data_IF_316620586391
#
_entry.id   IF_316620586391
#
_cell.length_a   1.000
_cell.length_b   1.000
_cell.length_c   1.000
_cell.angle_alpha   90.00
_cell.angle_beta   90.00
_cell.angle_gamma   90.00
#
_symmetry.space_group_name_H-M   'P 1'
#
loop_
_entity.id
_entity.type
_entity.pdbx_description
1 polymer ?
#
# COMPACT_ATOMS: atom_id res chain seq x y z
N UNK A 1 -27.11 63.30 1.02
CA UNK A 1 -25.74 62.72 0.99
C UNK A 1 -25.81 61.48 0.37
N UNK A 2 -25.21 61.62 -0.85
CA UNK A 2 -24.29 60.55 -1.37
C UNK A 2 -23.41 60.15 -0.49
N UNK A 3 -23.19 59.33 0.19
CA UNK A 3 -21.59 58.70 0.29
C UNK A 3 -21.02 58.09 -0.49
N UNK A 4 -19.97 58.82 -1.44
CA UNK A 4 -19.21 58.25 -1.97
C UNK A 4 -18.19 57.59 -1.56
N UNK A 5 -18.14 55.94 -1.69
CA UNK A 5 -17.69 55.20 -1.56
C UNK A 5 -16.72 55.08 -1.44
N UNK A 6 -15.09 55.38 -1.22
CA UNK A 6 -14.04 55.42 -2.06
C UNK A 6 -13.77 53.91 -2.27
N UNK A 7 -12.95 53.84 -3.76
CA UNK A 7 -11.99 52.82 -4.41
C UNK A 7 -11.74 52.22 -3.07
N UNK A 8 -11.33 52.33 -1.35
CA UNK A 8 -10.55 52.04 -0.74
C UNK A 8 -11.69 50.97 0.08
N UNK A 9 -12.83 51.78 0.16
CA UNK A 9 -13.86 51.17 1.25
C UNK A 9 -14.30 49.96 0.23
N UNK A 10 -14.70 49.92 -0.93
CA UNK A 10 -14.85 48.66 -1.98
C UNK A 10 -14.09 47.74 -1.60
N UNK A 11 -12.60 47.60 -1.91
CA UNK A 11 -11.61 47.04 -1.47
C UNK A 11 -11.61 46.45 -0.41
N UNK A 12 -11.66 46.72 0.83
CA UNK A 12 -11.63 46.68 2.61
C UNK A 12 -13.48 45.45 1.91
N UNK A 13 -14.39 46.05 1.61
CA UNK A 13 -15.59 44.96 1.57
C UNK A 13 -15.37 43.79 0.77
N UNK A 14 -14.74 43.95 -0.45
CA UNK A 14 -14.58 42.36 -0.69
C UNK A 14 -13.25 41.68 -0.30
N UNK A 15 -12.46 42.27 0.81
CA UNK A 15 -11.49 42.16 1.00
C UNK A 15 -12.32 41.19 2.35
N UNK A 16 -13.06 41.86 3.24
CA UNK A 16 -14.00 41.14 4.35
C UNK A 16 -15.08 39.95 4.14
N UNK A 17 -15.54 39.71 2.41
CA UNK A 17 -15.99 39.03 2.03
C UNK A 17 -15.54 37.61 1.44
N UNK A 18 -14.22 37.75 1.07
CA UNK A 18 -13.12 36.98 0.77
C UNK A 18 -12.97 36.06 1.85
N UNK A 19 -12.55 36.63 2.87
CA UNK A 19 -12.17 36.06 4.15
C UNK A 19 -13.00 35.49 4.80
N UNK A 20 -14.74 35.72 4.84
CA UNK A 20 -15.93 35.33 5.51
C UNK A 20 -15.81 34.04 4.56
N UNK A 21 -15.72 34.20 3.39
CA UNK A 21 -15.66 32.78 2.47
C UNK A 21 -15.05 31.44 2.76
N UNK A 22 -13.89 31.94 2.81
CA UNK A 22 -12.13 31.00 3.39
C UNK A 22 -12.44 30.74 4.69
N UNK A 23 -12.77 31.51 5.56
CA UNK A 23 -13.35 30.74 6.82
C UNK A 23 -14.56 29.62 6.99
N UNK A 24 -15.40 30.30 6.25
CA UNK A 24 -16.70 29.80 6.28
C UNK A 24 -16.33 28.11 5.64
N UNK A 25 -15.84 28.11 4.77
CA UNK A 25 -14.86 26.66 3.50
C UNK A 25 -13.89 26.02 4.57
N UNK A 26 -13.07 26.75 5.63
CA UNK A 26 -12.20 25.94 6.56
C UNK A 26 -12.90 25.45 7.98
N UNK A 27 -14.05 26.09 8.04
CA UNK A 27 -14.57 25.38 9.44
C UNK A 27 -15.46 24.38 9.00
N UNK A 28 -16.23 24.21 7.52
CA UNK A 28 -17.07 23.79 6.99
C UNK A 28 -16.83 22.19 6.74
N UNK A 29 -15.50 22.44 5.75
CA UNK A 29 -14.63 20.99 5.21
C UNK A 29 -13.83 20.70 6.45
N UNK A 30 -13.90 20.25 7.98
CA UNK A 30 -13.05 19.64 8.14
C UNK A 30 -13.42 18.21 8.29
N UNK A 31 -12.35 17.01 8.61
CA UNK A 31 -12.54 16.38 8.68
C UNK A 31 -12.94 15.52 9.86
N UNK A 32 -14.34 15.15 9.98
CA UNK A 32 -15.09 14.60 11.10
C UNK A 32 -15.17 12.81 11.29
N UNK A 33 -14.92 12.05 9.48
CA UNK A 33 -15.00 10.75 9.46
C UNK A 33 -13.79 10.43 9.01
N UNK A 34 -13.18 8.84 9.53
CA UNK A 34 -12.18 8.56 8.86
C UNK A 34 -12.44 7.13 8.19
N UNK A 35 -13.05 6.54 7.33
CA UNK A 35 -13.38 5.06 6.71
C UNK A 35 -12.51 4.50 6.41
N UNK A 36 -11.90 3.24 6.72
CA UNK A 36 -11.10 2.39 6.25
C UNK A 36 -11.91 0.97 5.64
N UNK A 37 -11.44 0.76 4.73
CA UNK A 37 -12.22 -0.35 3.59
C UNK A 37 -10.84 -1.43 3.22
N UNK A 38 -11.09 -2.56 3.24
CA UNK A 38 -10.51 -3.85 2.25
C UNK A 38 -9.31 -4.00 3.31
N UNK A 39 -9.18 -3.52 4.25
CA UNK A 39 -8.23 -4.24 5.34
C UNK A 39 -8.87 -5.83 5.98
N UNK A 40 -7.61 -6.20 5.92
CA UNK A 40 -7.29 -7.59 6.81
C UNK A 40 -6.09 -8.03 7.42
N UNK A 41 -5.09 -7.55 7.12
CA UNK A 41 -3.67 -7.80 8.03
C UNK A 41 -3.64 -6.65 8.95
N UNK A 42 -4.06 -5.24 8.39
CA UNK A 42 -3.44 -4.15 9.80
C UNK A 42 -5.06 -3.82 9.97
N UNK A 43 -5.01 -3.51 11.52
CA UNK A 43 -6.42 -2.29 11.94
C UNK A 43 -6.73 -1.26 10.99
N UNK A 44 -8.13 -0.85 11.10
CA UNK A 44 -8.47 0.30 10.53
C UNK A 44 -7.61 1.66 11.62
N UNK A 45 -7.14 1.46 12.42
CA UNK A 45 -6.61 2.55 13.60
C UNK A 45 -5.06 2.34 12.88
N UNK A 46 -4.72 1.69 12.64
CA UNK A 46 -3.35 1.37 11.83
C UNK A 46 -2.91 1.78 10.77
N UNK A 47 -4.04 2.08 10.20
CA UNK A 47 -4.04 2.56 8.37
C UNK A 47 -4.31 4.28 8.76
N UNK A 48 -5.08 4.73 9.40
CA UNK A 48 -5.33 6.03 10.14
C UNK A 48 -3.99 6.72 10.15
N UNK A 49 -3.53 5.89 11.18
CA UNK A 49 -2.55 6.26 11.98
C UNK A 49 -1.01 6.74 11.09
N UNK A 50 -0.78 5.43 9.84
CA UNK A 50 0.24 5.61 9.31
C UNK A 50 -0.40 6.31 8.15
N UNK A 51 -1.52 6.84 7.56
CA UNK A 51 -1.99 8.25 6.99
C UNK A 51 -1.77 9.58 8.01
N UNK A 52 -1.04 9.35 8.75
CA UNK A 52 -0.78 11.13 9.12
C UNK A 52 -2.25 12.01 8.92
N UNK A 53 -3.26 11.78 8.55
CA UNK A 53 -5.03 12.17 8.33
C UNK A 53 -5.37 12.40 9.71
N UNK A 54 -5.04 13.31 10.28
CA UNK A 54 -6.21 13.90 11.68
C UNK A 54 -7.58 14.31 11.63
N UNK A 55 -8.65 13.65 12.45
CA UNK A 55 -9.43 14.56 12.91
C UNK A 55 -9.39 15.82 13.08
N UNK A 56 -9.91 16.75 12.29
CA UNK A 56 -10.00 18.47 12.35
C UNK A 56 -8.99 18.98 11.48
N UNK A 57 -8.24 18.28 10.18
CA UNK A 57 -7.83 18.59 9.29
C UNK A 57 -8.78 18.44 8.04
N UNK A 58 -8.37 19.87 7.21
CA UNK A 58 -9.09 20.66 6.36
C UNK A 58 -9.23 19.57 5.59
N UNK A 59 -10.49 18.87 4.72
CA UNK A 59 -10.94 18.16 3.98
C UNK A 59 -9.97 18.21 2.48
N UNK A 60 -9.72 19.62 1.88
CA UNK A 60 -9.75 19.95 1.10
C UNK A 60 -8.36 20.18 0.88
N UNK A 61 -7.61 20.60 1.74
CA UNK A 61 -6.38 20.55 1.75
C UNK A 61 -5.10 19.34 2.28
N UNK A 62 -5.77 17.98 2.31
CA UNK A 62 -5.02 16.87 2.62
C UNK A 62 -4.23 16.54 1.60
N UNK A 63 -2.95 16.19 1.73
CA UNK A 63 -2.27 15.84 0.92
C UNK A 63 -2.47 13.88 0.75
N UNK A 64 -2.94 13.74 -0.16
CA UNK A 64 -3.85 12.15 -0.45
C UNK A 64 -2.31 11.63 -0.73
N UNK A 65 -1.56 11.95 -1.60
CA UNK A 65 -0.07 11.52 -2.61
C UNK A 65 0.28 11.37 -1.11
N UNK A 66 0.56 12.50 -0.59
CA UNK A 66 1.77 11.53 0.66
C UNK A 66 1.03 10.74 1.63
N UNK A 67 0.02 11.30 2.24
CA UNK A 67 -0.87 10.02 3.24
C UNK A 67 -0.67 8.70 2.42
N UNK A 68 -1.19 8.51 0.81
CA UNK A 68 -0.60 6.85 0.44
C UNK A 68 0.86 6.36 0.65
N UNK A 69 1.85 7.27 0.28
CA UNK A 69 3.54 7.66 0.74
C UNK A 69 3.47 6.72 1.58
N UNK A 70 2.99 7.42 2.97
CA UNK A 70 3.23 7.29 4.56
C UNK A 70 2.71 5.96 4.78
N UNK A 71 1.42 5.42 4.31
CA UNK A 71 1.08 4.48 4.76
C UNK A 71 1.62 2.97 3.95
N UNK A 72 1.74 3.04 2.32
CA UNK A 72 2.78 2.11 1.72
C UNK A 72 3.77 1.99 2.32
N UNK A 73 4.84 3.14 2.95
CA UNK A 73 5.75 3.19 3.71
C UNK A 73 5.77 2.38 5.30
N UNK A 74 5.01 2.37 5.66
CA UNK A 74 4.52 2.18 7.43
C UNK A 74 4.38 0.85 7.49
N UNK A 75 3.44 0.12 6.12
CA UNK A 75 2.54 -0.78 6.29
C UNK A 75 2.93 -2.05 5.32
N UNK A 76 4.06 -3.00 5.33
CA UNK A 76 4.37 -3.16 4.29
C UNK A 76 3.67 -4.58 3.18
N UNK A 77 2.21 -5.22 4.10
CA UNK A 77 1.46 -5.76 3.52
C UNK A 77 0.51 -5.05 2.60
N UNK A 78 0.32 -3.53 2.59
CA UNK A 78 -0.48 -3.26 1.83
C UNK A 78 0.31 -2.70 0.38
N UNK A 79 -0.48 -3.47 -0.82
CA UNK A 79 -0.19 -3.53 -2.45
C UNK A 79 -0.57 -2.06 -2.42
N UNK A 80 -1.54 -1.46 -2.22
CA UNK A 80 -2.63 -0.30 -2.71
C UNK A 80 -3.25 -0.01 -2.28
N UNK A 81 -3.45 1.73 -2.31
CA UNK A 81 -4.09 2.47 -2.01
C UNK A 81 -4.70 3.83 -2.11
N UNK A 82 -6.35 3.61 -1.89
CA UNK A 82 -6.43 4.80 -2.85
C UNK A 82 -7.76 5.44 -1.54
N UNK A 83 -7.09 7.03 -1.65
CA UNK A 83 -8.38 7.54 -0.60
C UNK A 83 -9.01 8.41 -1.51
N UNK A 84 -10.21 8.70 -1.13
CA UNK A 84 -11.34 9.75 -1.71
C UNK A 84 -11.76 10.87 -0.46
N UNK A 85 -12.49 12.09 -0.80
CA UNK A 85 -13.05 12.88 0.17
C UNK A 85 -14.26 12.35 0.04
N UNK A 86 -14.86 12.01 1.00
CA UNK A 86 -16.49 11.91 1.01
C UNK A 86 -16.98 13.51 1.84
N UNK A 87 -17.82 14.28 0.92
CA UNK A 87 -18.23 15.52 1.51
C UNK A 87 -19.63 15.31 2.21
N UNK A 88 -19.86 16.27 2.99
CA UNK A 88 -19.07 17.08 3.32
C UNK A 88 -17.23 17.20 4.37
N UNK A 89 -17.52 16.23 5.36
CA UNK A 89 -16.41 16.15 6.16
C UNK A 89 -16.24 14.58 6.59
N UNK A 90 -16.02 13.97 5.16
CA UNK A 90 -15.39 13.00 5.83
C UNK A 90 -14.12 12.46 4.83
N UNK A 91 -12.94 11.25 4.56
CA UNK A 91 -12.36 10.54 4.35
C UNK A 91 -12.79 9.05 4.04
N UNK A 92 -12.24 8.75 2.81
CA UNK A 92 -11.86 6.84 3.01
C UNK A 92 -10.81 6.86 1.93
N UNK A 93 -10.30 5.74 3.25
CA UNK A 93 -9.34 5.15 2.85
C UNK A 93 -9.81 3.40 2.42
N UNK A 94 -8.95 3.36 1.36
CA UNK A 94 -9.25 1.77 0.56
C UNK A 94 -8.21 1.50 0.22
N UNK A 95 -7.49 0.44 0.97
CA UNK A 95 -6.58 -0.50 0.95
C UNK A 95 -7.18 -1.86 0.04
N UNK A 96 -5.72 -2.35 -0.18
CA UNK A 96 -5.45 -4.09 -1.02
C UNK A 96 -4.35 -4.09 -0.32
N UNK A 97 -4.59 -5.43 0.83
CA UNK A 97 -3.17 -6.32 0.74
C UNK A 97 -3.07 -7.60 0.47
N UNK A 98 -1.50 -7.70 0.57
CA UNK A 98 -1.56 -8.84 0.26
C UNK A 98 -1.87 -9.92 1.09
N UNK A 99 -2.52 -10.70 1.09
CA UNK A 99 -3.06 -11.87 2.29
C UNK A 99 -1.84 -13.21 2.04
N UNK A 100 -1.43 -13.13 0.41
CA UNK A 100 -0.49 -14.24 0.41
C UNK A 100 1.13 -13.81 -0.04
N UNK A 101 1.62 -14.88 1.02
CA UNK A 101 3.13 -14.06 0.67
C UNK A 101 4.01 -15.58 0.50
N UNK A 102 5.24 -15.68 0.13
CA UNK A 102 6.00 -16.36 -0.35
C UNK A 102 7.66 -16.30 0.14
N UNK A 103 7.90 -17.46 1.37
CA UNK A 103 9.14 -17.12 1.64
C UNK A 103 10.46 -17.36 0.69
N UNK A 104 11.19 -16.53 1.01
CA UNK A 104 12.40 -16.56 -0.12
C UNK A 104 14.03 -16.75 0.64
N UNK A 105 14.92 -16.78 0.17
CA UNK A 105 15.83 -17.13 1.18
C UNK A 105 17.20 -15.84 0.82
N UNK A 106 17.62 -15.13 1.62
CA UNK A 106 19.00 -14.32 0.86
C UNK A 106 20.29 -15.06 0.55
N UNK A 107 21.08 -14.40 0.21
CA UNK A 107 22.59 -14.70 -0.11
C UNK A 107 23.22 -14.77 1.16
N UNK A 108 22.58 -13.88 2.55
CA UNK A 108 23.16 -14.36 3.52
C UNK A 108 22.16 -15.24 4.52
N UNK A 109 21.85 -16.20 4.02
CA UNK A 109 20.84 -17.26 4.71
C UNK A 109 19.59 -16.54 5.72
N UNK A 110 19.47 -15.59 5.75
CA UNK A 110 17.90 -14.72 6.02
C UNK A 110 16.74 -15.45 5.50
N UNK A 111 15.83 -15.51 5.70
CA UNK A 111 14.69 -15.79 5.78
C UNK A 111 13.63 -14.40 5.04
N UNK A 112 12.71 -14.19 4.07
CA UNK A 112 11.60 -13.63 4.15
C UNK A 112 10.43 -14.13 3.34
N UNK A 113 9.91 -13.16 3.76
CA UNK A 113 8.25 -13.15 3.14
C UNK A 113 8.11 -11.84 2.17
N UNK A 114 7.91 -11.88 1.03
CA UNK A 114 7.60 -11.88 0.18
C UNK A 114 6.11 -11.53 -0.82
N UNK A 115 5.80 -10.43 -1.27
CA UNK A 115 4.55 -10.26 -1.76
C UNK A 115 4.17 -11.24 -3.39
N UNK A 116 3.31 -10.83 -3.97
CA UNK A 116 2.38 -10.95 -5.04
C UNK A 116 3.85 -9.53 -6.37
N UNK A 117 3.42 -8.50 -5.31
CA UNK A 117 4.16 -7.42 -6.10
C UNK A 117 5.37 -7.73 -6.00
N UNK A 118 6.47 -8.25 -5.28
CA UNK A 118 7.64 -8.02 -5.09
C UNK A 118 8.22 -7.07 -4.22
N UNK A 119 7.17 -6.94 -3.16
CA UNK A 119 7.50 -6.01 -1.85
C UNK A 119 7.96 -7.25 -0.82
N UNK A 120 9.20 -7.07 -0.40
CA UNK A 120 9.79 -7.55 1.22
C UNK A 120 8.53 -7.06 2.26
N UNK A 121 7.93 -8.14 2.59
CA UNK A 121 6.88 -7.53 3.99
C UNK A 121 7.83 -7.90 5.06
N UNK A 122 8.33 -9.46 5.54
CA UNK A 122 8.70 -9.48 6.97
C UNK A 122 9.71 -10.40 7.03
N UNK A 123 10.69 -10.65 7.83
CA UNK A 123 11.85 -11.64 8.27
C UNK A 123 10.76 -12.50 9.13
N UNK A 124 11.40 -13.73 8.16
CA UNK A 124 10.87 -14.77 9.23
C UNK A 124 12.27 -16.11 9.80
N UNK A 125 12.35 -16.75 10.48
CA UNK A 125 13.34 -17.54 11.03
C UNK A 125 13.28 -18.43 9.83
N UNK A 126 14.85 -19.09 9.40
CA UNK A 126 15.11 -20.02 8.29
C UNK A 126 14.30 -21.29 8.92
N UNK A 127 14.41 -21.30 9.75
CA UNK A 127 13.53 -23.03 9.64
C UNK A 127 11.75 -22.80 9.21
N UNK A 128 11.38 -21.83 8.94
CA UNK A 128 10.10 -21.80 8.79
C UNK A 128 10.10 -21.64 7.47
N UNK A 129 10.99 -21.60 6.85
CA UNK A 129 11.06 -21.64 5.09
C UNK A 129 10.08 -22.35 4.23
N UNK A 130 10.40 -23.83 4.48
CA UNK A 130 9.26 -24.83 4.12
C UNK A 130 7.92 -24.83 4.65
N UNK A 131 7.75 -24.41 6.07
CA UNK A 131 6.08 -24.60 6.24
C UNK A 131 5.47 -23.67 5.91
N UNK A 132 6.07 -22.43 4.90
CA UNK A 132 5.40 -21.25 4.33
C UNK A 132 5.58 -21.67 2.79
N UNK A 133 4.76 -21.26 1.78
CA UNK A 133 4.65 -21.38 0.79
C UNK A 133 6.05 -20.66 0.39
N UNK A 134 6.64 -21.34 -0.55
CA UNK A 134 7.89 -20.47 -1.15
C UNK A 134 8.68 -20.97 -2.19
N UNK A 135 9.71 -20.06 -2.73
CA UNK A 135 10.20 -19.98 -4.14
C UNK A 135 11.15 -20.37 -4.05
N UNK A 136 12.17 -21.67 -4.54
CA UNK A 136 13.07 -22.84 -5.09
C UNK A 136 13.95 -21.90 -5.98
N UNK A 137 15.28 -21.69 -5.33
CA UNK A 137 16.20 -21.57 -6.71
C UNK A 137 16.51 -19.83 -6.68
N UNK A 138 16.07 -19.37 -5.87
CA UNK A 138 15.56 -17.18 -5.67
C UNK A 138 16.09 -17.19 -4.38
N UNK A 139 17.25 -16.06 -4.62
CA UNK A 139 18.19 -15.43 -3.78
C UNK A 139 17.65 -14.06 -4.22
N UNK A 140 17.20 -13.28 -2.84
CA UNK A 140 17.52 -12.15 -2.80
C UNK A 140 18.18 -10.97 -1.84
N UNK A 141 18.82 -9.90 -2.12
CA UNK A 141 19.55 -8.96 -1.92
C UNK A 141 19.47 -8.09 -1.03
N UNK A 142 19.47 -8.48 0.28
CA UNK A 142 19.60 -6.96 1.15
C UNK A 142 17.97 -6.49 1.56
N UNK A 143 17.14 -7.75 1.73
CA UNK A 143 15.42 -6.63 1.79
C UNK A 143 15.52 -5.88 2.81
N UNK A 144 14.65 -5.00 2.64
CA UNK A 144 14.20 -4.02 3.78
C UNK A 144 12.75 -3.96 3.82
N UNK A 145 12.24 -4.29 4.64
CA UNK A 145 10.20 -4.36 4.83
C UNK A 145 9.26 -3.04 3.98
N UNK A 146 8.87 -3.20 3.50
CA UNK A 146 8.39 -2.27 2.21
C UNK A 146 8.66 -1.97 1.42
N UNK A 147 10.14 -2.36 0.79
CA UNK A 147 10.95 -1.98 -0.47
C UNK A 147 10.71 -3.23 -1.23
N UNK A 148 10.80 -2.85 -2.76
CA UNK A 148 11.01 -3.92 -3.79
C UNK A 148 11.91 -4.47 -3.56
N UNK A 149 11.93 -6.21 -3.62
CA UNK A 149 13.18 -6.88 -3.49
C UNK A 149 13.80 -6.71 -4.93
N UNK A 150 15.36 -7.35 -4.50
CA UNK A 150 16.37 -7.35 -5.63
C UNK A 150 17.01 -8.79 -5.79
N UNK A 151 17.10 -9.17 -6.83
CA UNK A 151 18.16 -10.69 -6.74
C UNK A 151 19.63 -10.26 -7.23
N UNK A 152 20.09 -11.18 -7.58
CA UNK A 152 21.31 -11.17 -8.07
C UNK A 152 20.98 -12.51 -9.10
N UNK A 153 19.79 -13.13 -9.38
CA UNK A 153 19.44 -13.41 -10.53
C UNK A 153 17.94 -12.78 -11.12
N UNK A 154 18.09 -11.59 -11.65
CA UNK A 154 16.69 -10.91 -12.16
C UNK A 154 16.29 -11.73 -13.10
N UNK A 155 16.67 -12.41 -14.10
CA UNK A 155 15.79 -13.08 -14.18
C UNK A 155 14.41 -14.07 -14.02
N UNK A 156 15.34 -15.03 -13.40
CA UNK A 156 14.25 -15.89 -11.91
C UNK A 156 13.64 -15.17 -11.23
N UNK A 157 13.89 -13.52 -10.62
CA UNK A 157 12.46 -13.15 -9.86
C UNK A 157 11.73 -12.47 -10.65
N UNK A 158 11.97 -12.17 -11.99
CA UNK A 158 11.09 -11.62 -12.55
C UNK A 158 9.79 -13.07 -12.89
N UNK A 159 10.44 -13.54 -13.35
CA UNK A 159 9.73 -15.18 -13.40
C UNK A 159 8.94 -15.43 -12.30
N UNK A 160 9.28 -15.65 -11.16
CA UNK A 160 8.70 -15.58 -10.17
C UNK A 160 7.51 -14.90 -10.00
N UNK A 161 7.49 -13.76 -9.85
CA UNK A 161 6.94 -12.52 -9.53
C UNK A 161 5.63 -12.28 -10.87
N UNK A 162 6.25 -12.88 -11.80
CA UNK A 162 5.38 -12.53 -13.17
C UNK A 162 3.85 -13.58 -12.46
N UNK A 163 4.11 -15.16 -12.07
CA UNK A 163 3.54 -15.92 -12.13
C UNK A 163 2.70 -15.89 -10.56
N UNK A 164 3.45 -15.07 -9.66
CA UNK A 164 2.63 -14.93 -8.44
C UNK A 164 2.06 -13.49 -9.16
N UNK A 165 2.08 -12.44 -9.60
CA UNK A 165 1.18 -11.36 -10.31
C UNK A 165 -0.41 -12.18 -11.40
N UNK A 166 -0.02 -13.05 -11.95
CA UNK A 166 -1.07 -13.37 -13.12
C UNK A 166 -2.15 -14.33 -12.28
N UNK A 167 -1.51 -15.01 -10.99
CA UNK A 167 -2.08 -15.46 -10.00
C UNK A 167 -3.20 -15.32 -8.93
N UNK A 168 -2.38 -14.00 -8.80
CA UNK A 168 -2.96 -12.84 -7.97
C UNK A 168 -5.01 -12.48 -8.36
N UNK A 169 -5.56 -12.57 -7.53
CA UNK A 169 -6.89 -12.21 -7.44
C UNK A 169 -7.59 -13.95 -8.31
N UNK A 170 -6.87 -14.71 -8.35
CA UNK A 170 -7.78 -15.88 -9.26
C UNK A 170 -8.29 -16.79 -8.20
N UNK A 171 -7.64 -16.51 -6.54
CA UNK A 171 -8.17 -17.87 -5.82
C UNK A 171 -6.86 -18.84 -6.10
N UNK A 172 -6.11 -19.14 -7.19
CA UNK A 172 -4.87 -20.16 -7.08
C UNK A 172 -4.18 -20.15 -6.60
N UNK A 173 -3.48 -18.73 -6.53
CA UNK A 173 -2.21 -18.66 -6.02
C UNK A 173 -2.36 -19.29 -4.06
N UNK A 174 -3.58 -19.22 -3.53
CA UNK A 174 -3.56 -19.52 -2.25
C UNK A 174 -3.27 -21.01 -1.83
N UNK A 175 -3.24 -21.73 -3.21
CA UNK A 175 -2.72 -23.21 -2.97
C UNK A 175 -1.46 -23.46 -3.89
N UNK A 176 -0.71 -22.81 -4.09
CA UNK A 176 0.65 -22.88 -4.54
C UNK A 176 1.30 -22.59 -3.13
N UNK A 177 2.43 -23.69 -3.33
CA UNK A 177 3.05 -24.07 -1.92
C UNK A 177 4.60 -23.81 -2.23
N UNK A 178 4.72 -24.37 -3.59
CA UNK A 178 6.20 -24.15 -4.33
C UNK A 178 6.16 -23.59 -5.53
N UNK A 179 7.50 -22.53 -5.58
CA UNK A 179 7.37 -22.16 -7.04
C UNK A 179 9.07 -22.35 -7.70
N UNK A 180 9.04 -23.12 -8.22
CA UNK A 180 10.74 -23.72 -8.43
C UNK A 180 11.30 -23.19 -9.53
N UNK A 181 12.39 -21.85 -9.88
CA UNK A 181 13.06 -21.37 -10.47
C UNK A 181 13.98 -20.97 -10.49
N UNK A 182 14.64 -22.60 -10.38
CA UNK A 182 16.26 -23.50 -9.85
C UNK A 182 16.91 -23.37 -11.06
N UNK A 183 16.11 -23.64 -12.36
CA UNK A 183 16.18 -23.91 -13.98
C UNK A 183 15.83 -22.78 -14.85
N UNK A 184 16.97 -21.71 -14.96
CA UNK A 184 16.01 -20.62 -16.26
C UNK A 184 15.54 -21.05 -16.93
N UNK A 185 15.01 -22.24 -17.61
CA UNK A 185 14.00 -22.33 -18.64
C UNK A 185 12.92 -23.92 -18.31
N UNK A 186 13.01 -24.38 -17.01
CA UNK A 186 12.22 -24.93 -16.60
C UNK A 186 12.01 -24.72 -15.31
N UNK A 187 10.95 -23.94 -15.47
CA UNK A 187 9.77 -23.77 -14.03
C UNK A 187 8.85 -24.27 -13.87
N UNK A 188 8.58 -24.88 -12.61
CA UNK A 188 7.81 -25.84 -12.16
C UNK A 188 6.62 -24.91 -11.08
N UNK A 189 5.32 -25.47 -10.75
CA UNK A 189 4.64 -24.67 -9.85
C UNK A 189 4.13 -26.35 -9.45
N UNK A 190 4.21 -26.14 -8.12
CA UNK A 190 3.68 -27.40 -6.97
C UNK A 190 2.32 -26.69 -6.47
N UNK A 191 1.20 -27.41 -6.75
CA UNK A 191 -0.68 -27.06 -6.28
C UNK A 191 -0.72 -28.13 -5.56
N UNK A 192 -1.25 -27.50 -4.13
CA UNK A 192 -1.83 -28.80 -3.10
C UNK A 192 -0.99 -29.50 -2.73
N UNK A 193 0.50 -29.50 -2.79
CA UNK A 193 1.67 -30.52 -2.80
C UNK A 193 1.20 -31.72 -3.49
N UNK A 194 0.47 -31.65 -4.43
CA UNK A 194 0.16 -32.98 -5.10
C UNK A 194 0.23 -33.00 -6.90
N UNK A 195 0.13 -31.25 -7.18
CA UNK A 195 0.20 -31.67 -8.79
C UNK A 195 1.97 -30.94 -9.53
N UNK A 196 2.41 -30.98 -10.03
CA UNK A 196 3.63 -30.23 -10.78
C UNK A 196 2.87 -29.69 -12.26
N UNK A 197 3.22 -28.53 -12.23
CA UNK A 197 2.93 -27.82 -13.45
C UNK A 197 4.32 -27.43 -14.17
N UNK A 198 4.82 -27.62 -15.28
CA UNK A 198 5.52 -27.18 -15.94
C UNK A 198 5.36 -25.91 -17.15
#
# INVERSE_FOLDING_TARGET
>A
RQVRSSALGKLLIMLAVVAAIVFGVAIFFKVNTIEVQGNSVYSADQIIEASQIQQGDNLLTVNKALAVGNIKAALPYVEDVSIARSLPDGIIIQVRESVISFAVMTDTNACWLIGPGGKALERIEPAAFNENPHINGLLISSPTAGDSVSSPTPTALAAALDVMKELDGSGLLEHIRVIDVEKEYDMSIWYDERYEIK
#
